data_IF_974557102297
#
_entry.id   IF_974557102297
#
_cell.length_a   1.000
_cell.length_b   1.000
_cell.length_c   1.000
_cell.angle_alpha   90.00
_cell.angle_beta   90.00
_cell.angle_gamma   90.00
#
_symmetry.space_group_name_H-M   'P 1'
#
loop_
_entity.id
_entity.type
_entity.pdbx_description
1 polymer ?
#
# COMPACT_ATOMS: atom_id res chain seq x y z
N UNK A 1 5.36 18.97 -5.70
CA UNK A 1 3.80 17.83 -7.29
C UNK A 1 4.81 17.05 -8.09
N UNK A 2 5.72 17.53 -8.33
CA UNK A 2 6.38 16.82 -9.67
C UNK A 2 6.42 15.63 -9.55
N UNK A 3 6.49 14.81 -7.58
CA UNK A 3 6.72 13.55 -7.48
C UNK A 3 5.33 12.92 -7.81
N UNK A 4 3.92 13.44 -7.47
CA UNK A 4 2.95 12.62 -7.45
C UNK A 4 2.29 12.63 -9.36
N UNK A 5 2.71 13.91 -10.04
CA UNK A 5 2.57 13.79 -11.32
C UNK A 5 3.25 12.49 -12.13
N UNK A 6 4.35 12.03 -11.26
CA UNK A 6 5.35 10.72 -12.03
C UNK A 6 4.48 9.59 -11.76
N UNK A 7 4.58 10.16 -9.96
CA UNK A 7 3.49 8.73 -10.13
C UNK A 7 1.95 8.11 -10.75
N UNK A 8 1.19 9.18 -10.70
CA UNK A 8 -0.08 9.16 -10.73
C UNK A 8 0.12 10.49 -12.49
N UNK A 9 0.53 10.09 -13.52
CA UNK A 9 0.18 10.89 -14.66
C UNK A 9 -0.91 10.63 -15.20
N UNK A 10 -1.78 11.75 -15.84
CA UNK A 10 -3.13 11.67 -15.98
C UNK A 10 -3.01 11.06 -17.27
N UNK A 11 -2.72 9.37 -17.14
CA UNK A 11 -3.01 8.74 -18.40
C UNK A 11 -3.95 7.13 -17.79
N UNK A 12 -4.00 6.22 -19.03
CA UNK A 12 -4.73 4.83 -18.81
C UNK A 12 -3.16 4.39 -17.54
N UNK A 13 -2.14 4.91 -17.57
CA UNK A 13 -1.16 4.55 -16.55
C UNK A 13 -0.94 4.64 -14.98
N UNK A 14 -1.78 5.74 -14.74
CA UNK A 14 -1.70 6.44 -13.62
C UNK A 14 -2.96 6.02 -13.44
N UNK A 15 -3.82 6.26 -13.38
CA UNK A 15 -5.46 5.23 -13.17
C UNK A 15 -4.92 3.88 -12.41
N UNK A 16 -3.89 3.09 -13.34
CA UNK A 16 -3.81 1.92 -12.90
C UNK A 16 -2.98 1.81 -12.07
N UNK A 17 -1.77 2.47 -11.41
CA UNK A 17 -1.05 2.60 -10.22
C UNK A 17 -2.19 3.07 -9.41
N UNK A 18 -2.74 4.49 -9.16
CA UNK A 18 -4.29 4.15 -8.32
C UNK A 18 -4.89 3.35 -7.98
N UNK A 19 -5.65 2.68 -9.05
CA UNK A 19 -6.14 1.51 -8.51
C UNK A 19 -5.02 0.12 -7.78
N UNK A 20 -4.28 -0.06 -8.37
CA UNK A 20 -3.43 -1.02 -7.92
C UNK A 20 -2.91 -0.69 -6.14
N UNK A 21 -2.75 0.46 -5.64
CA UNK A 21 -2.56 1.13 -4.36
C UNK A 21 -3.91 1.17 -3.56
N UNK A 22 -4.79 2.06 -4.38
CA UNK A 22 -6.13 2.22 -3.48
C UNK A 22 -7.04 1.07 -3.33
N UNK A 23 -7.14 -0.03 -4.20
CA UNK A 23 -8.32 -0.59 -4.77
C UNK A 23 -7.94 -1.79 -3.24
N UNK A 24 -7.05 -1.96 -2.29
CA UNK A 24 -6.83 -3.18 -0.96
C UNK A 24 -7.75 -2.65 -0.21
N UNK A 25 -7.66 -0.87 0.17
CA UNK A 25 -8.17 -0.23 1.60
C UNK A 25 -9.76 -0.11 1.28
N UNK A 26 -9.46 0.19 0.11
CA UNK A 26 -11.32 0.25 -0.28
C UNK A 26 -12.21 -1.24 0.02
N UNK A 27 -11.44 -2.09 -0.69
CA UNK A 27 -11.94 -3.14 -0.92
C UNK A 27 -12.15 -4.04 0.78
N UNK A 28 -11.14 -3.49 1.70
CA UNK A 28 -11.12 -3.88 2.90
C UNK A 28 -11.96 -2.86 3.71
N UNK A 29 -12.37 -1.56 3.65
CA UNK A 29 -13.91 -1.10 4.02
C UNK A 29 -14.96 -0.99 3.40
N UNK A 30 -15.22 -1.89 2.47
CA UNK A 30 -16.62 -2.49 1.86
C UNK A 30 -16.74 -3.73 2.26
N UNK A 31 -15.93 -4.56 2.96
CA UNK A 31 -16.24 -5.78 3.93
C UNK A 31 -17.32 -5.45 4.52
N UNK A 32 -18.42 -6.42 4.66
CA UNK A 32 -19.41 -5.84 5.72
C UNK A 32 -19.79 -7.05 6.47
N UNK A 33 -18.58 -8.21 6.44
CA UNK A 33 -18.09 -9.07 7.71
C UNK A 33 -17.51 -9.19 8.87
N UNK A 34 -16.79 -8.14 8.56
CA UNK A 34 -15.75 -7.35 9.58
C UNK A 34 -16.06 -6.49 10.54
N UNK A 35 -16.08 -5.87 11.75
CA UNK A 35 -16.63 -4.86 12.33
C UNK A 35 -16.09 -4.05 11.95
N UNK A 36 -16.73 -2.37 11.87
CA UNK A 36 -15.88 -1.10 11.42
C UNK A 36 -14.70 -0.92 11.71
N UNK A 37 -14.59 -1.00 13.08
CA UNK A 37 -13.19 -0.75 13.63
C UNK A 37 -12.33 -1.81 13.20
N UNK A 38 -12.12 -3.15 12.99
CA UNK A 38 -11.44 -3.69 12.25
C UNK A 38 -10.95 -3.64 10.69
N UNK A 39 -12.24 -3.17 10.44
CA UNK A 39 -11.68 -2.94 8.82
C UNK A 39 -10.87 -1.62 8.47
N UNK A 40 -10.94 -0.62 9.77
CA UNK A 40 -10.28 0.73 9.77
C UNK A 40 -8.85 0.19 10.28
N UNK A 41 -8.85 -0.91 11.00
CA UNK A 41 -7.43 -0.97 11.57
C UNK A 41 -6.57 -1.46 10.25
N UNK A 42 -7.30 -2.84 10.04
CA UNK A 42 -6.67 -3.10 8.77
C UNK A 42 -6.39 -2.21 7.44
N UNK A 43 -7.70 -1.38 6.58
CA UNK A 43 -7.30 -0.37 6.23
C UNK A 43 -5.79 0.36 6.71
N UNK A 44 -5.87 0.90 7.59
CA UNK A 44 -4.58 1.82 8.07
C UNK A 44 -3.38 0.36 8.01
N UNK A 45 -3.02 -0.43 8.31
CA UNK A 45 -2.27 -1.71 7.76
C UNK A 45 -1.86 -1.37 6.68
N UNK A 46 -2.60 -1.22 5.63
CA UNK A 46 -1.99 -0.77 4.22
C UNK A 46 -1.38 0.20 4.09
N UNK A 47 -1.35 1.61 5.04
CA UNK A 47 -0.46 2.77 4.77
C UNK A 47 0.74 2.45 5.08
N UNK A 48 1.13 1.28 6.08
CA UNK A 48 2.22 1.36 7.03
C UNK A 48 3.81 1.30 5.83
N UNK A 49 3.47 0.37 4.65
CA UNK A 49 4.66 0.59 3.56
C UNK A 49 4.66 2.18 3.41
N UNK A 50 3.87 3.35 2.90
CA UNK A 50 4.06 4.64 2.71
C UNK A 50 5.13 5.15 4.25
N UNK A 51 4.74 4.82 5.43
CA UNK A 51 4.96 5.24 6.76
C UNK A 51 6.56 4.85 6.71
N UNK A 52 6.56 3.60 6.38
CA UNK A 52 8.42 3.62 6.33
C UNK A 52 9.05 3.99 5.12
N UNK A 53 8.94 4.43 3.89
CA UNK A 53 9.38 5.27 2.83
C UNK A 53 9.29 6.31 3.70
N UNK A 54 8.29 7.26 4.28
CA UNK A 54 8.54 8.03 4.73
C UNK A 54 9.70 8.21 5.53
N UNK A 55 9.80 7.62 6.80
CA UNK A 55 10.70 7.65 7.94
C UNK A 55 12.02 6.88 7.29
N UNK A 56 12.35 6.33 6.31
CA UNK A 56 13.55 6.12 5.60
C UNK A 56 14.16 7.38 4.78
N UNK A 57 13.21 8.24 3.72
CA UNK A 57 13.31 9.25 3.09
C UNK A 57 13.51 10.24 4.61
N UNK A 58 13.19 10.51 5.66
CA UNK A 58 13.40 11.70 6.53
C UNK A 58 15.10 11.10 6.70
N UNK A 59 15.35 9.87 7.38
CA UNK A 59 16.82 9.41 7.75
C UNK A 59 17.30 9.84 7.13
N UNK A 60 17.27 9.40 5.65
CA UNK A 60 18.38 9.71 4.87
C UNK A 60 18.52 11.07 4.37
N UNK A 61 17.27 11.94 4.61
CA UNK A 61 17.62 13.49 4.49
C UNK A 61 18.46 13.86 5.66
N UNK A 62 18.59 13.65 6.65
CA UNK A 62 19.19 13.71 8.01
C UNK A 62 20.65 13.40 7.57
N UNK A 63 20.98 12.16 7.09
CA UNK A 63 22.18 11.67 7.23
C UNK A 63 23.10 11.82 5.82
N UNK A 64 22.34 12.50 4.90
CA UNK A 64 23.33 12.45 3.68
C UNK A 64 23.05 13.98 2.85
N UNK A 65 22.36 14.93 3.94
CA UNK A 65 22.52 16.52 3.83
C UNK A 65 24.51 17.16 3.27
N UNK A 66 24.47 16.70 1.98
CA UNK A 66 25.64 17.19 1.64
C UNK A 66 26.30 16.98 0.42
N UNK A 67 26.15 15.10 -0.22
CA UNK A 67 26.83 14.62 -0.89
C UNK A 67 25.65 14.17 -2.06
N UNK A 68 25.40 14.61 -2.93
CA UNK A 68 24.30 14.27 -3.76
C UNK A 68 24.69 12.75 -4.72
N UNK A 69 25.88 12.48 -5.05
CA UNK A 69 26.27 11.40 -5.22
C UNK A 69 26.78 9.78 -4.40
N UNK A 70 26.53 9.68 -3.16
CA UNK A 70 26.42 8.67 -2.40
C UNK A 70 24.96 8.42 -2.21
N UNK A 71 23.97 9.46 -2.58
CA UNK A 71 22.69 9.09 -3.17
C UNK A 71 21.57 8.53 -3.54
N UNK A 72 22.75 8.15 -4.83
CA UNK A 72 22.34 6.74 -6.00
C UNK A 72 22.16 5.41 -5.49
N UNK A 73 21.06 5.41 -4.91
CA UNK A 73 20.53 3.94 -4.83
C UNK A 73 19.29 3.56 -5.41
N UNK A 74 19.06 2.54 -5.81
CA UNK A 74 18.09 1.74 -6.97
C UNK A 74 16.75 1.90 -5.92
N UNK A 75 16.53 2.95 -5.32
CA UNK A 75 15.46 2.88 -3.94
C UNK A 75 14.13 2.78 -4.73
N UNK A 76 13.82 3.69 -5.61
CA UNK A 76 12.61 3.76 -6.58
C UNK A 76 11.92 2.66 -7.18
N UNK A 77 12.52 1.38 -7.30
CA UNK A 77 12.45 0.63 -8.00
C UNK A 77 12.07 -0.13 -6.64
N UNK A 78 12.70 -0.70 -5.46
CA UNK A 78 12.36 -1.06 -4.45
C UNK A 78 11.10 -0.68 -3.86
N UNK A 79 10.82 0.49 -3.75
CA UNK A 79 9.88 1.59 -3.22
C UNK A 79 8.64 0.99 -4.18
N UNK A 80 9.09 1.43 -5.42
CA UNK A 80 7.98 1.07 -6.39
C UNK A 80 6.86 -0.77 -6.29
N UNK A 81 7.80 -1.87 -6.22
CA UNK A 81 7.29 -2.41 -5.76
C UNK A 81 6.34 -3.13 -4.95
N UNK A 82 7.18 -2.78 -3.48
CA UNK A 82 6.70 -2.87 -2.28
C UNK A 82 5.58 -2.11 -2.14
N UNK A 83 5.30 -0.98 -2.68
CA UNK A 83 4.16 -0.19 -2.72
C UNK A 83 2.90 -0.53 -3.29
N UNK A 84 2.95 -1.60 -4.37
CA UNK A 84 2.68 -2.11 -4.85
C UNK A 84 1.72 -3.52 -4.09
N UNK A 85 2.99 -4.30 -3.68
CA UNK A 85 2.45 -5.51 -3.24
C UNK A 85 1.81 -5.60 -2.05
N UNK A 86 2.55 -4.81 -0.93
CA UNK A 86 2.26 -4.83 0.73
C UNK A 86 0.58 -4.83 0.40
N UNK A 87 0.09 -3.36 -0.01
CA UNK A 87 -1.61 -3.50 0.26
C UNK A 87 -1.95 -4.37 0.09
N UNK A 88 -1.73 -5.46 -0.88
CA UNK A 88 -2.52 -6.25 -1.66
C UNK A 88 -2.62 -7.82 -0.51
N UNK A 89 -0.93 -7.92 0.16
CA UNK A 89 -0.40 -8.95 0.89
C UNK A 89 -1.71 -8.62 2.47
N UNK A 90 -1.82 -7.41 2.45
CA UNK A 90 -2.51 -7.04 3.82
C UNK A 90 -4.21 -7.81 3.99
N UNK A 91 -4.55 -7.38 2.67
CA UNK A 91 -5.55 -7.60 2.25
C UNK A 91 -6.22 -8.92 2.04
N UNK A 92 -5.18 -9.80 1.55
CA UNK A 92 -5.04 -11.13 1.44
C UNK A 92 -5.27 -12.01 2.93
N UNK A 93 -4.53 -11.28 3.71
CA UNK A 93 -4.64 -11.94 5.21
C UNK A 93 -5.19 -11.95 5.93
N UNK A 94 -6.17 -10.53 5.94
CA UNK A 94 -7.49 -10.01 6.02
C UNK A 94 -8.72 -11.02 5.55
N UNK A 95 -8.48 -11.51 4.44
CA UNK A 95 -9.56 -12.00 3.90
C UNK A 95 -9.49 -13.92 4.59
N UNK A 96 -8.02 -14.01 4.90
CA UNK A 96 -7.93 -15.44 5.21
C UNK A 96 -8.27 -15.38 6.63
N UNK A 97 -8.42 -14.14 7.50
CA UNK A 97 -8.99 -13.91 8.86
C UNK A 97 -10.02 -13.77 8.93
N UNK A 98 -10.84 -13.81 7.67
CA UNK A 98 -12.08 -13.35 7.82
C UNK A 98 -13.11 -14.03 6.28
N UNK A 99 -12.64 -15.02 6.59
CA UNK A 99 -13.27 -15.84 5.67
C UNK A 99 -14.94 -15.89 5.43
N UNK A 100 -15.51 -16.41 3.95
CA UNK A 100 -16.75 -16.57 3.66
C UNK A 100 -17.61 -17.31 5.14
N UNK A 101 -18.54 -17.51 4.79
CA UNK A 101 -19.25 -18.23 5.88
C UNK A 101 -19.77 -19.01 4.60
N UNK A 102 -19.12 -20.62 4.86
CA UNK A 102 -19.78 -21.87 4.01
C UNK A 102 -20.66 -21.95 4.34
N UNK A 103 -22.16 -22.14 3.46
CA UNK A 103 -22.87 -22.89 3.71
C UNK A 103 -22.40 -24.34 3.67
N UNK A 104 -23.38 -25.17 4.74
CA UNK A 104 -22.97 -26.22 4.48
C UNK A 104 -23.98 -27.17 3.34
N UNK A 105 -22.82 -27.64 3.39
CA UNK A 105 -23.27 -28.78 2.15
C UNK A 105 -24.56 -29.82 2.59
N UNK A 106 -25.69 -30.14 1.78
CA UNK A 106 -26.45 -30.61 1.89
C UNK A 106 -26.16 -32.36 2.06
N UNK A 107 -27.07 -32.68 2.95
CA UNK A 107 -26.93 -33.93 3.52
C UNK A 107 -27.07 -35.44 1.96
#
# INVERSE_FOLDING_TARGET
>A
MELLSQLFPATARGLLHALLMFLPPLLLLADHRARWWSRLLWALATQLCWLFVLLYAWVRQQRYLGDPQLAEFPLAEAIGWWSYAFPWMVYLVFRAMHPPAVKPAPP
#
